data_IF_638796770322
#
_entry.id   IF_638796770322
#
_cell.length_a   1.000
_cell.length_b   1.000
_cell.length_c   1.000
_cell.angle_alpha   90.00
_cell.angle_beta   90.00
_cell.angle_gamma   90.00
#
_symmetry.space_group_name_H-M   'P 1'
#
loop_
_entity.id
_entity.type
_entity.pdbx_description
1 polymer ?
#
# COMPACT_ATOMS: atom_id res chain seq x y z
N UNK A 1 -8.42 26.56 -41.17
CA UNK A 1 -7.90 25.16 -40.13
C UNK A 1 -7.84 25.41 -38.58
N UNK A 2 -8.93 24.65 -38.12
CA UNK A 2 -8.87 24.80 -36.29
C UNK A 2 -8.40 23.73 -35.93
N UNK A 3 -7.44 24.14 -34.83
CA UNK A 3 -6.75 23.44 -34.49
C UNK A 3 -7.57 22.36 -32.99
N UNK A 4 -7.37 21.03 -33.08
CA UNK A 4 -8.01 20.41 -31.67
C UNK A 4 -7.68 20.92 -30.33
N UNK A 5 -8.34 21.08 -29.24
CA UNK A 5 -8.18 21.77 -28.01
C UNK A 5 -7.84 20.35 -27.48
N UNK A 6 -6.71 20.62 -26.35
CA UNK A 6 -6.49 19.44 -25.87
C UNK A 6 -7.29 19.45 -24.45
N UNK A 7 -7.89 18.98 -23.98
CA UNK A 7 -8.71 18.33 -23.22
C UNK A 7 -7.86 17.82 -21.89
N UNK A 8 -7.43 19.01 -21.03
CA UNK A 8 -6.66 18.29 -19.84
C UNK A 8 -7.61 18.57 -18.91
N UNK A 9 -7.36 17.04 -18.45
CA UNK A 9 -7.92 15.44 -17.52
C UNK A 9 -7.60 16.56 -16.27
N UNK A 10 -8.53 17.44 -15.49
CA UNK A 10 -8.68 17.91 -14.12
C UNK A 10 -8.35 16.96 -13.15
N UNK A 11 -7.15 16.60 -13.20
CA UNK A 11 -7.35 15.44 -11.46
C UNK A 11 -7.53 15.82 -10.35
N UNK A 12 -8.59 15.22 -10.16
CA UNK A 12 -9.84 15.82 -8.67
C UNK A 12 -8.68 16.31 -7.30
N UNK A 13 -8.94 17.07 -7.21
CA UNK A 13 -7.98 17.89 -5.60
C UNK A 13 -8.15 16.71 -4.40
N UNK A 14 -9.20 15.48 -4.57
CA UNK A 14 -8.77 15.00 -3.68
C UNK A 14 -7.85 13.62 -3.80
N UNK A 15 -7.29 13.78 -4.29
CA UNK A 15 -5.96 12.44 -3.95
C UNK A 15 -4.58 13.01 -3.94
N UNK A 16 -4.14 14.22 -3.22
CA UNK A 16 -3.32 14.72 -3.24
C UNK A 16 -2.94 14.71 -1.87
N UNK A 17 -2.69 13.70 -0.69
CA UNK A 17 -1.91 14.14 0.66
C UNK A 17 -0.96 13.33 0.16
N UNK A 18 0.17 13.82 -1.12
CA UNK A 18 1.79 13.13 -0.29
C UNK A 18 2.55 13.57 0.86
N UNK A 19 2.54 13.42 1.77
CA UNK A 19 2.44 13.62 3.32
C UNK A 19 4.38 13.86 2.66
N UNK A 20 4.54 15.27 2.33
CA UNK A 20 5.90 15.68 1.95
C UNK A 20 5.81 16.48 3.95
N UNK A 21 6.67 15.83 4.91
CA UNK A 21 7.18 16.64 5.85
C UNK A 21 6.52 16.83 7.53
N UNK A 22 7.13 15.45 8.47
CA UNK A 22 7.17 15.90 9.58
C UNK A 22 6.27 17.23 10.37
N UNK A 23 5.11 16.53 10.30
CA UNK A 23 4.13 17.57 11.30
C UNK A 23 3.54 16.49 11.60
N UNK A 24 2.97 16.30 13.10
CA UNK A 24 2.40 15.70 13.95
C UNK A 24 1.10 14.93 13.61
N UNK A 25 0.54 14.26 12.92
CA UNK A 25 -0.47 13.20 12.84
C UNK A 25 -1.67 13.72 13.12
N UNK A 26 -2.61 14.20 12.90
CA UNK A 26 -3.99 14.05 13.65
C UNK A 26 -4.49 13.30 13.03
N UNK A 27 -4.79 12.61 13.43
CA UNK A 27 -6.01 11.69 13.30
C UNK A 27 -7.40 12.17 12.40
N UNK A 28 -7.99 11.39 11.30
CA UNK A 28 -8.71 11.58 10.82
C UNK A 28 -9.78 10.50 11.31
N UNK A 29 -11.18 11.37 11.88
CA UNK A 29 -12.26 10.63 12.87
C UNK A 29 -12.42 9.25 12.34
N UNK A 30 -11.54 8.52 11.53
CA UNK A 30 -12.22 6.96 10.66
C UNK A 30 -11.34 6.84 10.31
N UNK A 31 -10.62 5.39 10.24
CA UNK A 31 -10.13 4.81 9.43
C UNK A 31 -9.08 4.60 9.63
N UNK A 32 -8.12 5.02 10.80
CA UNK A 32 -6.91 5.18 10.98
C UNK A 32 -6.41 4.82 12.55
N UNK A 33 -5.36 3.84 12.59
CA UNK A 33 -4.79 3.58 13.71
C UNK A 33 -3.21 3.81 14.22
N UNK A 34 -3.36 3.75 15.30
CA UNK A 34 -1.94 4.42 16.20
C UNK A 34 -1.00 3.51 15.38
N UNK A 35 -1.05 2.11 15.31
CA UNK A 35 -0.03 1.26 14.38
C UNK A 35 0.10 1.66 13.14
N UNK A 36 -0.52 1.81 12.15
CA UNK A 36 0.30 2.46 11.07
C UNK A 36 0.82 3.79 11.44
N UNK A 37 0.28 4.69 12.50
CA UNK A 37 1.22 5.97 12.35
C UNK A 37 2.37 5.64 12.77
N UNK A 38 2.45 4.77 13.17
CA UNK A 38 3.58 4.47 14.06
C UNK A 38 4.50 3.83 13.46
N UNK A 39 4.08 2.96 12.48
CA UNK A 39 4.54 2.16 11.04
C UNK A 39 5.14 3.41 10.57
N UNK A 40 4.55 4.18 9.95
CA UNK A 40 4.90 5.22 8.81
C UNK A 40 5.91 5.44 9.19
N UNK A 41 5.93 6.62 10.53
CA UNK A 41 6.96 7.67 11.54
C UNK A 41 8.36 6.39 11.57
N UNK A 42 8.16 5.14 12.02
CA UNK A 42 8.97 4.37 12.36
C UNK A 42 9.97 3.31 11.50
N UNK A 43 9.27 3.44 9.95
CA UNK A 43 9.57 2.45 8.95
C UNK A 43 9.76 3.12 7.65
N UNK A 44 8.86 3.35 7.16
CA UNK A 44 8.83 4.16 5.90
C UNK A 44 9.25 5.41 6.00
N UNK A 45 9.11 6.68 6.87
CA UNK A 45 9.64 7.88 6.81
C UNK A 45 11.21 7.39 6.64
N UNK A 46 11.53 6.98 7.65
CA UNK A 46 12.76 6.60 7.93
C UNK A 46 13.67 6.25 6.67
N UNK A 47 12.97 5.31 5.85
CA UNK A 47 13.28 4.73 4.66
C UNK A 47 13.60 5.80 3.85
N UNK A 48 12.49 6.90 3.45
CA UNK A 48 12.36 8.14 2.74
C UNK A 48 11.71 8.32 1.97
N UNK A 49 10.66 6.64 1.57
CA UNK A 49 9.82 6.61 0.66
C UNK A 49 8.71 7.29 0.51
N UNK A 50 8.34 7.33 -1.06
CA UNK A 50 6.92 8.19 -0.67
C UNK A 50 5.47 7.44 -0.83
N UNK A 51 4.96 7.44 0.13
CA UNK A 51 3.39 6.83 0.41
C UNK A 51 2.34 7.78 0.07
N UNK A 52 1.33 7.23 -0.09
CA UNK A 52 -0.20 7.43 0.18
C UNK A 52 -0.86 6.85 1.20
N UNK A 53 -1.17 7.31 2.31
CA UNK A 53 -1.91 7.22 3.32
C UNK A 53 -3.16 7.04 3.45
N UNK A 54 -3.85 6.11 3.56
CA UNK A 54 -4.92 5.56 3.75
C UNK A 54 -5.44 5.89 1.96
N UNK A 55 -5.14 5.22 1.20
CA UNK A 55 -5.17 4.45 0.03
C UNK A 55 -6.42 4.56 -1.02
N UNK A 56 -7.19 4.87 -1.23
CA UNK A 56 -8.74 4.89 -1.38
C UNK A 56 -9.03 3.94 -2.69
N UNK A 57 -8.80 2.55 -3.00
CA UNK A 57 -9.96 2.18 -4.20
C UNK A 57 -10.88 2.43 -4.30
N UNK A 58 -11.45 3.58 -4.78
CA UNK A 58 -12.94 4.04 -4.53
C UNK A 58 -14.19 2.98 -5.38
N UNK A 59 -13.83 2.09 -6.40
CA UNK A 59 -14.37 1.43 -7.30
C UNK A 59 -15.15 0.24 -6.05
N UNK A 60 -14.25 0.08 -5.04
CA UNK A 60 -14.82 -0.97 -4.11
C UNK A 60 -14.82 -0.85 -2.85
N UNK A 61 -15.03 0.82 -2.26
CA UNK A 61 -15.24 1.58 -1.28
C UNK A 61 -14.26 0.91 -0.58
N UNK A 62 -13.01 0.90 -0.17
CA UNK A 62 -12.36 0.23 0.38
C UNK A 62 -10.62 1.13 0.48
N UNK A 63 -10.23 1.28 2.03
CA UNK A 63 -8.99 1.69 2.02
C UNK A 63 -8.23 0.77 2.57
N UNK A 64 -6.49 0.92 1.78
CA UNK A 64 -5.64 0.76 2.23
C UNK A 64 -4.68 1.26 2.97
N UNK A 65 -3.48 1.09 4.10
CA UNK A 65 -3.01 1.30 4.73
C UNK A 65 -2.05 2.96 4.05
N UNK A 66 -1.47 2.06 3.11
CA UNK A 66 -0.25 2.58 1.85
C UNK A 66 -0.04 1.96 0.69
N UNK A 67 -0.12 2.81 0.11
CA UNK A 67 0.36 2.69 -1.47
C UNK A 67 1.38 3.54 -1.46
N UNK A 68 2.52 3.22 -2.19
CA UNK A 68 3.97 3.15 -2.80
C UNK A 68 3.80 3.77 -4.40
N UNK A 69 3.36 5.19 -4.94
CA UNK A 69 3.49 4.96 -6.11
C UNK A 69 4.39 4.54 -7.05
N UNK A 70 6.07 5.38 -6.51
CA UNK A 70 7.02 4.87 -7.13
C UNK A 70 7.56 3.26 -7.02
N UNK A 71 7.00 2.42 -5.96
CA UNK A 71 7.56 0.90 -6.06
C UNK A 71 5.94 0.28 -6.33
N UNK A 72 5.15 1.16 -6.95
CA UNK A 72 3.92 0.15 -7.30
C UNK A 72 3.14 -0.62 -6.47
N UNK A 73 3.70 -0.65 -5.28
CA UNK A 73 3.21 -1.56 -3.84
C UNK A 73 2.40 -1.08 -2.85
N UNK A 74 1.37 -1.77 -2.84
CA UNK A 74 0.60 -1.49 -1.28
C UNK A 74 1.23 -2.58 0.02
N UNK A 75 1.15 -1.48 1.00
CA UNK A 75 1.45 -2.04 2.29
C UNK A 75 0.08 -2.03 3.04
N UNK A 76 0.00 -2.97 3.90
CA UNK A 76 -0.88 -3.00 5.21
C UNK A 76 -0.39 -3.73 6.58
N UNK A 77 -0.82 -3.11 7.17
CA UNK A 77 -0.64 -3.00 8.34
C UNK A 77 -1.74 -3.78 9.35
N UNK A 78 -1.53 -5.07 10.00
CA UNK A 78 -2.78 -6.04 10.25
C UNK A 78 -1.72 -6.07 11.67
N UNK A 79 -3.13 -5.19 12.47
CA UNK A 79 -3.51 -5.81 13.98
C UNK A 79 -3.44 -7.32 14.34
N UNK A 80 -2.55 -8.22 14.82
CA UNK A 80 -3.01 -9.53 15.36
C UNK A 80 -4.01 -9.53 15.43
N UNK A 81 -4.43 -9.38 16.38
CA UNK A 81 -5.65 -9.88 16.78
C UNK A 81 -6.85 -9.69 15.98
N UNK A 82 -7.05 -8.54 15.21
CA UNK A 82 -8.32 -8.00 14.45
C UNK A 82 -7.76 -9.02 12.81
N UNK A 83 -6.67 -9.11 12.31
CA UNK A 83 -6.71 -8.89 11.14
C UNK A 83 -6.05 -11.40 11.43
N UNK A 84 -6.51 -11.72 12.96
CA UNK A 84 -6.30 -13.10 12.88
C UNK A 84 -5.08 -13.44 12.63
N UNK A 85 -4.05 -13.28 12.98
CA UNK A 85 -2.62 -13.23 12.55
C UNK A 85 -2.66 -15.10 12.72
N UNK A 86 -2.28 -16.13 12.00
CA UNK A 86 -2.26 -17.07 12.02
C UNK A 86 -1.16 -18.08 13.02
N UNK A 87 -0.34 -17.37 13.65
CA UNK A 87 0.62 -17.65 14.40
C UNK A 87 -0.17 -17.79 16.23
N UNK A 88 -1.58 -17.02 15.81
CA UNK A 88 -2.02 -16.53 17.14
C UNK A 88 -3.18 -17.03 17.24
N UNK A 89 -3.97 -17.10 16.14
CA UNK A 89 -5.86 -17.18 16.00
C UNK A 89 -6.16 -18.48 14.96
N UNK A 90 -6.43 -20.18 15.76
CA UNK A 90 -7.14 -20.77 15.17
C UNK A 90 -7.87 -20.19 14.46
N UNK A 91 -8.20 -21.09 12.72
CA UNK A 91 -9.10 -20.85 12.03
C UNK A 91 -10.51 -21.17 12.49
N UNK A 92 -10.43 -22.20 13.35
CA UNK A 92 -11.73 -22.81 13.56
C UNK A 92 -12.40 -22.21 14.71
N UNK A 93 -11.53 -21.40 15.55
CA UNK A 93 -11.77 -20.55 16.73
C UNK A 93 -11.84 -18.55 16.31
N UNK A 94 -12.11 -18.32 15.56
CA UNK A 94 -12.00 -17.11 15.17
C UNK A 94 -13.29 -16.84 15.19
N UNK A 95 -14.08 -15.48 15.96
CA UNK A 95 -15.10 -15.01 16.76
C UNK A 95 -15.37 -14.08 14.93
N UNK A 96 -16.85 -13.98 15.54
CA UNK A 96 -18.01 -13.29 14.05
C UNK A 96 -17.25 -12.00 13.03
N UNK A 97 -16.53 -11.21 14.45
CA UNK A 97 -15.73 -10.14 13.30
C UNK A 97 -14.70 -10.25 13.07
N UNK A 98 -13.62 -11.29 13.26
CA UNK A 98 -12.57 -12.22 12.90
C UNK A 98 -12.42 -12.50 11.23
N UNK A 99 -13.92 -13.24 11.52
CA UNK A 99 -14.19 -14.21 10.21
C UNK A 99 -14.70 -12.86 9.31
N UNK A 100 -15.67 -12.12 9.82
CA UNK A 100 -16.11 -10.66 8.60
C UNK A 100 -14.71 -10.29 8.63
N UNK A 101 -13.59 -9.74 8.84
CA UNK A 101 -12.26 -9.29 8.56
C UNK A 101 -11.80 -9.61 8.05
N UNK A 102 -11.65 -10.85 8.22
CA UNK A 102 -10.88 -11.88 6.75
C UNK A 102 -11.10 -11.78 5.36
N UNK A 103 -12.94 -11.82 5.47
CA UNK A 103 -13.40 -11.87 4.22
C UNK A 103 -13.03 -10.45 3.64
N UNK A 104 -12.99 -9.27 3.96
CA UNK A 104 -12.37 -8.01 3.90
C UNK A 104 -10.98 -8.00 3.17
N UNK A 105 -10.64 -8.64 3.78
CA UNK A 105 -8.82 -8.46 3.72
C UNK A 105 -9.10 -9.63 2.01
N UNK A 106 -9.62 -10.68 2.19
CA UNK A 106 -9.70 -11.63 1.04
C UNK A 106 -10.01 -11.07 -0.15
N UNK A 107 -11.50 -10.06 -0.09
CA UNK A 107 -11.69 -9.18 -1.30
C UNK A 107 -10.67 -7.90 -1.71
N UNK A 108 -10.23 -7.12 -0.50
CA UNK A 108 -8.99 -6.35 -0.95
C UNK A 108 -7.56 -6.62 -1.90
N UNK A 109 -7.39 -8.02 -1.70
CA UNK A 109 -6.58 -8.61 -2.16
C UNK A 109 -7.21 -8.98 -3.58
N UNK A 110 -7.89 -9.74 -4.03
CA UNK A 110 -8.93 -9.98 -4.85
C UNK A 110 -8.59 -8.89 -5.87
N UNK A 111 -9.09 -7.40 -5.35
CA UNK A 111 -9.18 -6.04 -5.99
C UNK A 111 -7.50 -5.84 -6.53
N UNK A 112 -6.51 -5.62 -5.78
CA UNK A 112 -4.85 -5.55 -6.03
C UNK A 112 -4.74 -6.12 -6.72
N UNK A 113 -4.55 -7.85 -6.90
CA UNK A 113 -4.33 -8.40 -7.37
C UNK A 113 -5.21 -8.57 -9.15
N UNK A 114 -6.34 -7.67 -9.20
CA UNK A 114 -6.65 -7.85 -10.40
C UNK A 114 -6.20 -6.32 -11.39
N UNK A 115 -5.73 -5.90 -9.90
CA UNK A 115 -5.02 -4.33 -10.98
C UNK A 115 -3.51 -4.15 -10.96
N UNK A 116 -3.28 -5.65 -10.56
CA UNK A 116 -1.86 -5.52 -10.75
C UNK A 116 -0.50 -5.05 -9.40
N UNK A 117 -1.07 -4.79 -8.74
CA UNK A 117 -0.99 -3.72 -7.59
C UNK A 117 -0.20 -4.91 -6.45
N UNK A 118 0.50 -5.25 -6.29
CA UNK A 118 0.92 -6.13 -5.04
C UNK A 118 0.76 -5.66 -3.77
N UNK A 119 0.69 -6.62 -3.15
CA UNK A 119 0.61 -6.21 -1.66
C UNK A 119 1.54 -6.99 -0.48
N UNK A 120 2.10 -6.22 0.53
CA UNK A 120 2.79 -6.60 1.43
C UNK A 120 1.98 -6.52 2.66
N UNK A 121 1.78 -7.78 3.45
CA UNK A 121 1.33 -7.55 4.80
C UNK A 121 2.14 -7.87 5.73
N UNK A 122 2.15 -6.80 6.96
CA UNK A 122 3.47 -6.37 7.77
C UNK A 122 2.33 -6.83 9.40
N UNK A 123 2.53 -7.59 10.00
CA UNK A 123 1.84 -8.25 11.43
C UNK A 123 2.35 -7.36 12.69
N UNK A 124 1.29 -6.90 12.93
CA UNK A 124 1.67 -5.93 14.62
C UNK A 124 2.80 -6.46 15.56
N UNK A 125 2.15 -8.27 15.01
CA UNK A 125 3.28 -8.75 16.12
C UNK A 125 4.91 -8.40 15.54
N UNK A 126 5.12 -9.14 14.70
CA UNK A 126 6.55 -9.24 13.84
C UNK A 126 6.98 -7.05 14.06
N UNK A 127 6.12 -6.42 14.09
CA UNK A 127 6.45 -5.18 14.24
C UNK A 127 7.24 -4.60 15.40
N UNK A 128 6.33 -5.27 16.29
CA UNK A 128 6.93 -4.99 17.86
C UNK A 128 7.79 -6.14 18.35
N UNK A 129 7.98 -7.31 17.74
CA UNK A 129 9.08 -8.00 18.10
C UNK A 129 10.42 -8.09 17.63
N UNK A 130 9.91 -7.67 16.11
CA UNK A 130 11.40 -7.99 15.21
C UNK A 130 11.38 -6.91 14.19
N UNK A 131 11.58 -5.73 14.96
CA UNK A 131 11.60 -4.45 13.86
C UNK A 131 12.43 -4.44 12.84
N UNK A 132 13.65 -5.01 13.11
CA UNK A 132 14.55 -5.03 12.18
C UNK A 132 14.77 -6.05 11.41
N UNK A 133 13.77 -7.16 11.64
CA UNK A 133 13.71 -8.01 10.48
C UNK A 133 12.38 -7.61 9.74
N UNK A 134 11.33 -6.63 10.00
CA UNK A 134 10.54 -5.99 9.37
C UNK A 134 10.98 -5.20 8.84
N UNK A 135 12.37 -4.13 8.82
CA UNK A 135 13.19 -3.29 8.11
C UNK A 135 13.73 -3.81 7.36
N UNK A 136 14.21 -4.92 6.92
CA UNK A 136 15.06 -5.93 6.08
C UNK A 136 14.05 -5.92 5.08
N UNK A 137 13.03 -7.07 5.43
CA UNK A 137 12.31 -7.15 4.58
C UNK A 137 11.62 -5.95 3.38
N UNK A 138 11.25 -5.14 4.08
CA UNK A 138 10.69 -3.87 3.29
C UNK A 138 11.70 -3.23 2.54
N UNK A 139 13.01 -3.25 3.01
CA UNK A 139 13.96 -2.58 1.70
C UNK A 139 13.87 -4.16 0.57
N UNK A 140 14.44 -5.14 0.89
CA UNK A 140 14.20 -5.99 0.06
C UNK A 140 13.09 -5.61 -0.75
N UNK A 141 11.58 -5.64 -0.49
CA UNK A 141 11.15 -5.92 -1.59
C UNK A 141 10.20 -4.60 -2.26
N UNK A 142 10.77 -3.48 -1.52
CA UNK A 142 10.94 -2.29 -2.41
C UNK A 142 12.45 -2.01 -3.65
N UNK A 143 13.07 -3.18 -3.20
CA UNK A 143 14.36 -2.98 -4.09
C UNK A 143 13.95 -3.67 -5.47
N UNK A 144 13.03 -5.43 -4.87
CA UNK A 144 12.86 -6.18 -5.99
C UNK A 144 11.47 -4.92 -6.93
N UNK A 145 10.56 -4.75 -5.88
CA UNK A 145 9.28 -3.86 -6.99
C UNK A 145 9.95 -3.28 -7.60
N UNK A 146 11.05 -2.48 -7.57
CA UNK A 146 11.86 -1.07 -8.17
C UNK A 146 12.50 -1.59 -9.52
N UNK A 147 12.92 -2.55 -9.32
CA UNK A 147 13.60 -3.48 -10.85
C UNK A 147 12.93 -4.16 -11.18
N UNK A 148 11.73 -4.74 -10.99
CA UNK A 148 10.57 -4.98 -11.92
C UNK A 148 10.20 -4.02 -12.85
N UNK A 149 9.76 -2.80 -12.52
CA UNK A 149 9.81 -1.38 -13.59
C UNK A 149 10.31 -0.85 -13.99
N UNK A 150 11.77 -1.30 -13.64
CA UNK A 150 12.76 -0.89 -14.54
C UNK A 150 12.83 -1.24 -15.32
N UNK A 151 12.81 -2.77 -15.08
CA UNK A 151 12.81 -3.94 -16.28
C UNK A 151 11.66 -3.51 -17.36
N UNK A 152 10.63 -3.48 -17.01
CA UNK A 152 9.75 -3.46 -17.73
C UNK A 152 9.69 -2.19 -18.58
N UNK A 153 9.94 -0.60 -18.14
CA UNK A 153 10.23 0.58 -18.64
C UNK A 153 11.22 0.19 -20.24
N UNK A 154 12.58 -0.32 -19.69
CA UNK A 154 13.41 -0.84 -20.66
C UNK A 154 12.83 -1.87 -21.68
N UNK A 155 12.28 -2.58 -21.31
CA UNK A 155 11.41 -3.40 -22.54
C UNK A 155 10.53 -2.76 -23.22
N UNK A 156 9.83 -1.59 -23.17
CA UNK A 156 8.82 -0.78 -23.84
C UNK A 156 10.16 -0.35 -24.41
N UNK A 157 11.13 0.97 -23.90
CA UNK A 157 11.41 1.77 -25.01
C UNK A 157 12.13 1.26 -26.10
N UNK A 158 13.00 -0.54 -25.83
CA UNK A 158 13.17 -1.41 -27.10
C UNK A 158 12.08 -1.80 -28.21
N UNK A 159 11.08 -1.66 -27.32
CA UNK A 159 10.00 -1.79 -28.26
C UNK A 159 9.44 -1.41 -29.10
N UNK A 160 9.53 0.32 -28.63
CA UNK A 160 8.81 1.71 -29.51
C UNK A 160 10.43 1.89 -30.19
N UNK A 161 11.55 1.48 -30.43
CA UNK A 161 12.60 1.83 -30.73
C UNK A 161 12.84 0.95 -31.90
N UNK A 162 12.16 -0.24 -31.84
CA UNK A 162 12.37 -0.86 -33.42
C UNK A 162 10.97 -1.03 -34.52
N UNK A 163 9.90 -0.27 -34.25
CA UNK A 163 8.71 0.13 -34.74
C UNK A 163 9.11 1.92 -35.78
N UNK A 164 10.27 2.40 -35.24
CA UNK A 164 10.19 3.02 -36.06
C UNK A 164 12.09 2.88 -37.00
#
# INVERSE_FOLDING_TARGET
MKQPHKKVIKKSAKQKKIVKNKKAWKHPKFGTSKLEEDFARDFLDKIGVEYIYQFEAKDIGRFYAFYLPKSNLIIEVDGSYYHSDPRLVDEGKMNPMQKRNKRVDEYKDKWALSHGIPIMRIWEKDIRENPKSVMKALKERLYIENEKIELTEKKNKRHVNKIK
#
